data_IF_457749059579
#
_entry.id   IF_457749059579
#
_cell.length_a   1.000
_cell.length_b   1.000
_cell.length_c   1.000
_cell.angle_alpha   90.00
_cell.angle_beta   90.00
_cell.angle_gamma   90.00
#
_symmetry.space_group_name_H-M   'P 1'
#
loop_
_entity.id
_entity.type
_entity.pdbx_description
1 polymer ?
#
# COMPACT_ATOMS: atom_id res chain seq x y z
N UNK A 1 -5.70 -14.96 24.92
CA UNK A 1 -5.42 -13.71 24.14
C UNK A 1 -6.60 -13.06 22.98
N UNK A 2 -6.81 -11.88 23.13
CA UNK A 2 -7.83 -11.00 22.39
C UNK A 2 -6.41 -10.89 20.64
N UNK A 3 -6.59 -11.48 19.49
CA UNK A 3 -6.29 -10.94 17.95
C UNK A 3 -6.79 -10.07 17.23
N UNK A 4 -8.08 -9.61 17.84
CA UNK A 4 -8.76 -9.00 17.17
C UNK A 4 -7.96 -7.28 16.95
N UNK A 5 -8.32 -6.72 15.76
CA UNK A 5 -7.29 -5.42 15.41
C UNK A 5 -8.25 -4.66 16.22
N UNK A 6 -7.86 -3.28 16.43
CA UNK A 6 -8.87 -1.88 17.34
C UNK A 6 -9.55 -1.59 16.27
N UNK A 7 -10.53 -0.45 16.11
CA UNK A 7 -11.14 0.17 15.55
C UNK A 7 -10.19 0.79 14.47
N UNK A 8 -9.28 1.33 15.06
CA UNK A 8 -7.94 2.19 14.56
C UNK A 8 -7.27 1.69 13.42
N UNK A 9 -6.71 0.41 13.89
CA UNK A 9 -6.15 -0.36 12.89
C UNK A 9 -6.87 -1.37 11.48
N UNK A 10 -8.11 -1.40 11.89
CA UNK A 10 -9.00 -2.15 10.75
C UNK A 10 -9.19 -0.44 9.85
N UNK A 11 -9.70 0.55 10.20
CA UNK A 11 -9.55 1.70 9.39
C UNK A 11 -7.86 1.96 8.42
N UNK A 12 -7.12 1.72 9.30
CA UNK A 12 -5.51 1.71 9.01
C UNK A 12 -5.51 0.57 7.62
N UNK A 13 -6.32 -0.19 8.20
CA UNK A 13 -5.99 -1.77 7.20
C UNK A 13 -6.75 -1.36 5.90
N UNK A 14 -7.86 -0.89 6.21
CA UNK A 14 -8.63 -0.31 4.90
C UNK A 14 -7.80 0.62 4.00
N UNK A 15 -7.38 1.80 4.83
CA UNK A 15 -6.64 2.93 3.86
C UNK A 15 -5.62 2.13 3.16
N UNK A 16 -4.41 1.48 4.24
CA UNK A 16 -3.32 0.62 3.39
C UNK A 16 -3.96 -0.09 1.92
N UNK A 17 -4.41 -0.87 2.47
CA UNK A 17 -5.39 -2.34 1.22
C UNK A 17 -5.73 -1.28 0.10
N UNK A 18 -6.39 -0.20 0.13
CA UNK A 18 -7.13 1.06 -0.73
C UNK A 18 -5.86 1.32 -1.40
N UNK A 19 -4.65 1.87 -1.05
CA UNK A 19 -3.35 2.22 -1.64
C UNK A 19 -2.92 1.11 -2.19
N UNK A 20 -2.87 0.08 -2.01
CA UNK A 20 -2.43 -1.37 -2.36
C UNK A 20 -3.35 -1.35 -3.94
N UNK A 21 -4.40 -1.63 -3.48
CA UNK A 21 -5.55 -1.63 -5.11
C UNK A 21 -4.92 -0.97 -6.01
N UNK A 22 -4.95 0.58 -5.96
CA UNK A 22 -5.28 1.31 -6.84
C UNK A 22 -4.24 2.25 -7.08
N UNK A 23 -3.13 1.99 -6.62
CA UNK A 23 -1.73 3.01 -7.10
C UNK A 23 -0.72 1.73 -6.89
N UNK A 24 -0.65 0.10 -6.38
CA UNK A 24 0.89 -0.14 -6.35
C UNK A 24 0.32 -1.50 -7.23
N UNK A 25 -0.47 -1.77 -7.21
CA UNK A 25 -1.35 -3.25 -8.22
C UNK A 25 -1.39 -2.90 -9.69
N UNK A 26 -1.73 -1.47 -10.35
CA UNK A 26 -1.77 -1.36 -11.61
C UNK A 26 0.03 -1.21 -12.10
N UNK A 27 0.92 -0.81 -11.48
CA UNK A 27 2.42 -0.08 -11.58
C UNK A 27 3.13 -1.47 -11.34
N UNK A 28 2.32 -2.19 -10.63
CA UNK A 28 3.42 -3.56 -10.49
C UNK A 28 3.74 -4.66 -11.55
N UNK A 29 2.82 -4.26 -12.06
CA UNK A 29 3.35 -5.45 -13.39
C UNK A 29 4.16 -4.47 -14.61
N UNK A 30 4.05 -3.41 -14.64
CA UNK A 30 5.47 -2.33 -15.59
C UNK A 30 6.54 -2.58 -14.79
N UNK A 31 6.07 -2.42 -13.69
CA UNK A 31 7.45 -1.86 -12.71
C UNK A 31 8.53 -3.32 -12.67
N UNK A 32 7.76 -4.69 -12.56
CA UNK A 32 7.83 -5.78 -12.56
C UNK A 32 8.90 -6.29 -14.21
N UNK A 33 8.12 -5.62 -14.70
CA UNK A 33 9.27 -5.70 -16.20
C UNK A 33 10.08 -4.90 -16.77
N UNK A 34 9.90 -3.65 -16.16
CA UNK A 34 11.14 -2.75 -15.88
C UNK A 34 12.25 -3.01 -15.19
N UNK A 35 11.87 -4.24 -14.33
CA UNK A 35 13.21 -4.23 -13.36
C UNK A 35 13.72 -3.12 -12.38
N UNK A 36 12.90 -1.92 -12.21
CA UNK A 36 12.63 -0.94 -11.65
C UNK A 36 12.54 -0.88 -10.10
N UNK A 37 12.95 0.16 -9.38
CA UNK A 37 12.45 0.07 -8.19
C UNK A 37 11.44 1.10 -8.20
N UNK A 38 10.04 0.80 -7.10
CA UNK A 38 8.90 2.17 -7.38
C UNK A 38 9.07 3.54 -7.27
N UNK A 39 10.14 3.94 -6.84
CA UNK A 39 10.40 5.45 -6.62
C UNK A 39 8.64 6.18 -6.19
N UNK A 40 7.97 6.34 -7.23
CA UNK A 40 6.45 7.11 -7.18
C UNK A 40 5.41 6.44 -6.44
N UNK A 41 5.98 5.03 -6.33
CA UNK A 41 4.55 4.16 -5.12
C UNK A 41 5.19 4.70 -3.66
N UNK A 42 6.56 4.41 -3.80
CA UNK A 42 6.88 4.78 -2.10
C UNK A 42 7.08 6.30 -1.80
N UNK A 43 7.11 7.10 -2.83
CA UNK A 43 7.49 8.48 -2.07
C UNK A 43 5.24 8.64 -1.74
N UNK A 44 4.54 8.61 -2.42
CA UNK A 44 3.21 8.02 -2.31
C UNK A 44 3.16 7.41 -1.18
N UNK A 45 3.64 6.44 -0.68
CA UNK A 45 3.39 5.93 0.42
C UNK A 45 4.05 6.62 1.67
N UNK A 46 5.11 7.33 1.37
CA UNK A 46 5.66 8.30 2.86
C UNK A 46 4.95 9.04 3.08
N UNK A 47 4.07 9.82 2.24
CA UNK A 47 2.92 10.71 1.92
C UNK A 47 1.68 10.41 2.78
N UNK A 48 1.56 9.11 3.20
CA UNK A 48 0.25 8.22 3.94
C UNK A 48 0.53 8.51 5.44
N UNK A 49 1.68 9.15 6.03
CA UNK A 49 2.52 8.42 6.91
C UNK A 49 3.63 8.44 7.28
#
# INVERSE_FOLDING_TARGET
>A
MDFGLSKTEVLFQQMIRSFAENEVKPLAAEIDEEERFPIETVEKMGKLG
#
